data_IF_905035194138
#
_entry.id   IF_905035194138
#
_cell.length_a   1.000
_cell.length_b   1.000
_cell.length_c   1.000
_cell.angle_alpha   90.00
_cell.angle_beta   90.00
_cell.angle_gamma   90.00
#
_symmetry.space_group_name_H-M   'P 1'
#
loop_
_entity.id
_entity.type
_entity.pdbx_description
1 polymer ?
#
# COMPACT_ATOMS: atom_id res chain seq x y z
N UNK A 1 -73.07 64.93 -40.85
CA UNK A 1 -73.56 63.87 -39.82
C UNK A 1 -71.82 63.77 -39.77
N UNK A 2 -71.55 64.05 -37.98
CA UNK A 2 -70.10 63.75 -37.33
C UNK A 2 -70.38 62.85 -36.69
N UNK A 3 -69.46 61.52 -37.01
CA UNK A 3 -69.30 60.82 -35.82
C UNK A 3 -68.05 60.82 -35.40
N UNK A 4 -68.33 61.02 -33.90
CA UNK A 4 -67.06 61.20 -32.69
C UNK A 4 -67.03 59.64 -32.08
N UNK A 5 -65.99 59.26 -32.79
CA UNK A 5 -64.94 58.18 -32.15
C UNK A 5 -64.71 58.22 -30.65
N UNK A 6 -65.29 58.55 -29.71
CA UNK A 6 -64.89 58.28 -27.84
C UNK A 6 -63.67 56.97 -28.12
N UNK A 7 -62.65 56.94 -27.92
CA UNK A 7 -62.06 56.26 -27.31
C UNK A 7 -62.53 55.52 -25.95
N UNK A 8 -62.49 54.12 -26.09
CA UNK A 8 -62.96 53.62 -24.53
C UNK A 8 -62.03 53.91 -23.59
N UNK A 9 -62.62 53.79 -22.32
CA UNK A 9 -62.00 54.28 -21.19
C UNK A 9 -60.98 52.60 -20.71
N UNK A 10 -61.43 51.37 -21.46
CA UNK A 10 -60.56 50.30 -21.38
C UNK A 10 -59.20 50.14 -22.35
N UNK A 11 -58.86 50.74 -23.59
CA UNK A 11 -57.81 50.82 -23.64
C UNK A 11 -56.87 51.73 -23.39
N UNK A 12 -57.11 52.48 -22.62
CA UNK A 12 -56.01 53.50 -21.55
C UNK A 12 -55.69 52.79 -20.54
N UNK A 13 -56.86 51.98 -19.78
CA UNK A 13 -56.22 51.09 -18.59
C UNK A 13 -55.25 49.52 -19.06
N UNK A 14 -55.45 48.90 -20.00
CA UNK A 14 -54.77 47.99 -20.45
C UNK A 14 -53.27 48.42 -21.05
N UNK A 15 -53.16 49.59 -21.60
CA UNK A 15 -51.65 50.18 -21.75
C UNK A 15 -51.03 50.10 -20.73
N UNK A 16 -51.29 50.71 -19.55
CA UNK A 16 -51.45 51.53 -18.40
C UNK A 16 -50.33 50.34 -17.67
N UNK A 17 -51.16 49.10 -17.31
CA UNK A 17 -51.29 47.68 -16.73
C UNK A 17 -50.30 47.34 -17.98
N UNK A 18 -50.13 47.05 -18.90
CA UNK A 18 -48.87 46.13 -19.94
C UNK A 18 -47.57 46.86 -19.28
N UNK A 19 -47.54 48.25 -19.33
CA UNK A 19 -46.32 49.24 -19.42
C UNK A 19 -45.64 48.69 -17.43
N UNK A 20 -46.42 48.59 -16.88
CA UNK A 20 -46.45 48.27 -15.25
C UNK A 20 -46.05 46.37 -15.50
N UNK A 21 -46.81 45.38 -16.11
CA UNK A 21 -46.14 44.34 -15.69
C UNK A 21 -44.92 43.97 -16.28
N UNK A 22 -44.56 45.04 -18.16
CA UNK A 22 -43.41 45.01 -18.55
C UNK A 22 -42.06 45.58 -17.36
N UNK A 23 -42.42 46.65 -17.01
CA UNK A 23 -41.47 46.88 -15.57
C UNK A 23 -41.16 46.26 -15.01
N UNK A 24 -41.70 45.82 -14.37
CA UNK A 24 -41.72 44.26 -13.43
C UNK A 24 -41.16 42.96 -13.75
N UNK A 25 -41.41 42.88 -15.19
CA UNK A 25 -40.87 41.58 -15.95
C UNK A 25 -39.36 42.27 -16.08
N UNK A 26 -39.09 43.44 -16.72
CA UNK A 26 -37.52 43.92 -16.60
C UNK A 26 -36.34 43.86 -15.46
N UNK A 27 -37.14 44.25 -14.22
CA UNK A 27 -37.00 44.36 -12.31
C UNK A 27 -36.32 42.87 -12.09
N UNK A 28 -37.56 41.79 -12.62
CA UNK A 28 -37.00 40.41 -12.36
C UNK A 28 -35.92 39.60 -13.14
N UNK A 29 -35.67 40.14 -14.25
CA UNK A 29 -34.97 39.51 -15.39
C UNK A 29 -33.46 40.31 -14.93
N UNK A 30 -33.28 41.81 -14.34
CA UNK A 30 -32.40 42.37 -13.93
C UNK A 30 -31.65 41.99 -12.38
N UNK A 31 -32.81 41.35 -11.49
CA UNK A 31 -32.38 40.37 -10.23
C UNK A 31 -31.65 39.10 -10.72
N UNK A 32 -32.39 38.66 -11.38
CA UNK A 32 -31.91 37.35 -11.99
C UNK A 32 -30.27 37.37 -12.36
N UNK A 33 -30.08 38.43 -13.81
CA UNK A 33 -29.10 38.69 -14.21
C UNK A 33 -27.93 38.95 -12.86
N UNK A 34 -28.11 40.00 -11.80
CA UNK A 34 -27.21 39.85 -10.76
C UNK A 34 -27.51 38.86 -9.94
N UNK A 35 -27.78 37.95 -9.47
CA UNK A 35 -27.80 36.78 -8.75
C UNK A 35 -26.96 36.12 -9.66
N UNK A 36 -26.95 35.99 -11.37
CA UNK A 36 -26.29 34.99 -11.65
C UNK A 36 -25.27 35.33 -11.77
N UNK A 37 -24.59 36.27 -11.93
CA UNK A 37 -22.94 37.37 -11.89
C UNK A 37 -22.79 37.41 -10.48
N UNK A 38 -23.80 36.91 -9.28
CA UNK A 38 -22.78 36.67 -8.13
C UNK A 38 -22.44 35.75 -8.08
N UNK A 39 -23.45 34.55 -8.05
CA UNK A 39 -22.96 32.85 -7.92
C UNK A 39 -21.88 32.45 -8.82
N UNK A 40 -21.69 33.02 -9.81
CA UNK A 40 -20.35 32.91 -10.83
C UNK A 40 -19.30 33.48 -10.55
N UNK A 41 -19.02 34.29 -9.47
CA UNK A 41 -17.97 34.85 -8.36
C UNK A 41 -17.66 34.26 -7.59
N UNK A 42 -18.46 33.50 -6.97
CA UNK A 42 -18.33 32.66 -5.35
C UNK A 42 -17.16 31.29 -5.89
N UNK A 43 -17.27 31.28 -7.38
CA UNK A 43 -16.47 29.65 -7.58
C UNK A 43 -15.66 30.23 -8.43
N UNK A 44 -14.54 31.02 -7.54
CA UNK A 44 -12.80 30.88 -7.97
C UNK A 44 -12.38 29.14 -7.57
N UNK A 45 -11.49 29.14 -8.73
CA UNK A 45 -11.21 27.67 -8.96
C UNK A 45 -9.90 28.07 -7.38
N UNK A 46 -10.34 27.42 -6.09
CA UNK A 46 -9.66 27.37 -5.25
C UNK A 46 -8.42 26.11 -5.37
N UNK A 47 -7.45 27.32 -5.84
CA UNK A 47 -6.21 26.34 -5.95
C UNK A 47 -5.58 26.61 -5.01
N UNK A 48 -5.59 25.27 -4.05
CA UNK A 48 -5.07 24.88 -2.96
C UNK A 48 -3.20 24.12 -3.20
N UNK A 49 -2.54 24.90 -3.23
CA UNK A 49 -0.78 24.56 -3.29
C UNK A 49 -0.64 23.78 -2.29
N UNK A 50 -0.61 22.52 -2.20
CA UNK A 50 -0.28 21.60 -1.30
C UNK A 50 1.22 21.06 -1.42
N UNK A 51 2.12 21.08 0.07
CA UNK A 51 3.49 20.53 -0.59
C UNK A 51 3.33 18.64 0.06
N UNK A 52 3.64 17.96 -0.50
CA UNK A 52 3.63 17.00 -0.18
C UNK A 52 5.66 16.26 -0.01
N UNK A 53 6.01 16.28 1.27
CA UNK A 53 7.37 15.34 0.96
C UNK A 53 7.37 14.07 1.25
N UNK A 54 8.26 13.44 1.00
CA UNK A 54 8.09 11.59 0.94
C UNK A 54 9.43 11.65 0.77
N UNK A 55 10.34 10.92 2.38
CA UNK A 55 11.41 10.73 2.39
C UNK A 55 11.22 8.89 2.02
N UNK A 56 12.09 8.02 1.05
CA UNK A 56 12.59 7.25 0.75
C UNK A 56 13.76 6.58 1.26
N UNK A 57 13.44 5.97 1.95
CA UNK A 57 14.72 5.39 3.21
C UNK A 57 15.10 3.66 3.24
N UNK A 58 16.14 3.51 4.06
CA UNK A 58 16.07 1.90 3.74
C UNK A 58 15.21 1.07 4.68
N UNK A 59 15.19 -0.15 3.80
CA UNK A 59 14.10 -1.07 4.36
C UNK A 59 14.07 -1.39 6.28
N UNK A 60 15.15 -1.03 6.50
CA UNK A 60 15.37 -1.03 8.21
C UNK A 60 15.00 -0.16 8.89
N UNK A 61 14.43 0.98 8.55
CA UNK A 61 14.02 1.70 9.15
C UNK A 61 12.73 2.59 8.44
N UNK A 62 11.90 1.82 7.68
CA UNK A 62 11.51 2.64 7.20
C UNK A 62 9.85 2.59 8.17
N UNK A 63 8.25 2.90 7.47
CA UNK A 63 7.18 2.36 8.55
C UNK A 63 6.35 1.42 8.30
N UNK A 64 6.97 0.30 7.70
CA UNK A 64 6.68 -1.14 7.92
C UNK A 64 8.39 -1.62 7.49
N UNK A 65 8.81 -1.97 8.51
CA UNK A 65 10.42 -1.71 8.87
C UNK A 65 10.63 -3.32 8.15
N UNK A 66 11.49 -3.78 7.78
CA UNK A 66 12.22 -5.06 7.30
C UNK A 66 13.66 -5.05 7.80
N UNK A 67 14.11 -5.85 8.89
CA UNK A 67 15.80 -6.04 9.30
C UNK A 67 15.53 -7.70 8.91
N UNK A 68 17.10 -7.85 9.23
CA UNK A 68 17.57 -9.42 8.90
C UNK A 68 17.30 -10.21 10.26
N UNK A 69 17.21 -11.53 10.37
CA UNK A 69 16.90 -11.97 11.51
C UNK A 69 18.23 -12.97 11.73
N UNK A 70 18.65 -13.80 10.70
CA UNK A 70 20.08 -14.63 10.60
C UNK A 70 21.11 -13.82 9.78
N UNK A 71 22.25 -14.56 10.12
CA UNK A 71 23.47 -14.25 8.71
C UNK A 71 23.17 -14.79 7.48
N UNK A 72 21.90 -15.33 7.21
CA UNK A 72 21.26 -15.33 5.29
C UNK A 72 21.00 -14.13 5.21
N UNK A 73 20.78 -13.12 6.00
CA UNK A 73 20.30 -12.09 5.48
C UNK A 73 20.80 -10.37 6.10
N UNK A 74 20.58 -9.87 4.97
CA UNK A 74 21.86 -8.46 5.28
C UNK A 74 20.73 -6.96 4.60
N UNK A 75 21.18 -5.81 4.51
CA UNK A 75 20.87 -5.04 4.14
C UNK A 75 21.89 -4.12 3.32
N UNK A 76 21.74 -4.31 2.05
CA UNK A 76 22.99 -4.21 0.60
C UNK A 76 22.98 -2.55 1.33
N UNK A 77 24.17 -1.81 -0.07
CA UNK A 77 24.49 -0.43 0.58
C UNK A 77 23.39 0.47 -0.05
N UNK A 78 21.92 -0.15 -0.62
CA UNK A 78 21.44 0.57 -1.61
C UNK A 78 20.23 0.82 -0.42
N UNK A 79 20.01 0.15 0.93
CA UNK A 79 19.15 0.06 1.75
C UNK A 79 18.44 -1.01 1.87
N UNK A 80 18.43 -1.98 0.78
CA UNK A 80 17.45 -3.16 0.33
C UNK A 80 17.74 -4.57 1.19
N UNK A 81 16.70 -5.37 2.00
CA UNK A 81 16.89 -6.52 2.35
C UNK A 81 16.98 -7.22 1.41
N UNK A 82 18.12 -8.25 1.35
CA UNK A 82 18.98 -9.23 0.32
C UNK A 82 18.99 -10.33 1.32
N UNK A 83 18.35 -11.68 1.18
CA UNK A 83 18.76 -12.99 1.65
C UNK A 83 19.39 -14.02 0.30
N UNK A 84 20.72 -14.64 1.05
CA UNK A 84 21.78 -14.94 0.70
C UNK A 84 22.01 -15.76 1.31
N UNK A 85 22.27 -17.52 0.64
CA UNK A 85 23.00 -18.29 1.06
C UNK A 85 23.73 -18.60 0.17
N UNK A 86 25.16 -17.90 -0.23
CA UNK A 86 25.78 -18.12 -0.82
C UNK A 86 27.08 -17.86 0.13
N UNK A 87 28.45 -17.83 -0.60
CA UNK A 87 29.43 -17.46 -0.07
C UNK A 87 29.26 -15.75 -0.39
N UNK A 88 28.54 -15.29 -1.75
CA UNK A 88 28.53 -14.19 -1.75
C UNK A 88 28.06 -12.77 -0.78
N UNK A 89 27.57 -13.66 0.29
CA UNK A 89 26.89 -12.64 1.26
C UNK A 89 28.45 -12.57 2.02
N UNK A 90 28.17 -11.06 2.35
CA UNK A 90 29.04 -10.54 3.72
C UNK A 90 28.62 -10.80 4.78
N UNK A 91 27.83 -11.77 5.14
CA UNK A 91 28.19 -12.18 6.58
C UNK A 91 28.53 -13.36 6.35
N UNK A 92 28.95 -14.40 5.46
CA UNK A 92 29.72 -15.53 5.31
C UNK A 92 30.98 -15.76 6.09
N UNK A 93 30.56 -17.06 7.03
CA UNK A 93 31.80 -17.40 7.95
C UNK A 93 33.10 -17.09 7.63
N UNK A 94 33.65 -17.27 6.56
CA UNK A 94 35.14 -17.68 6.16
C UNK A 94 35.35 -16.05 5.64
N UNK A 95 34.82 -14.72 5.68
CA UNK A 95 35.41 -13.55 5.65
C UNK A 95 35.62 -13.33 6.85
N UNK A 96 37.27 -12.44 6.61
CA UNK A 96 37.60 -11.84 7.68
C UNK A 96 36.88 -10.69 8.43
N UNK A 97 36.19 -10.40 7.53
CA UNK A 97 35.09 -8.49 7.84
C UNK A 97 34.04 -9.11 7.99
N UNK A 98 33.17 -10.18 8.16
CA UNK A 98 31.97 -11.08 8.19
C UNK A 98 32.12 -10.86 10.07
N UNK A 99 30.50 -10.68 10.65
CA UNK A 99 30.59 -10.06 12.03
C UNK A 99 30.20 -11.29 12.29
N UNK A 100 30.06 -12.34 11.68
CA UNK A 100 30.22 -13.67 12.02
C UNK A 100 31.41 -14.93 11.54
N UNK A 101 32.73 -14.14 11.53
CA UNK A 101 33.66 -14.51 11.05
C UNK A 101 34.32 -16.16 12.21
N UNK A 102 34.76 -16.29 11.27
CA UNK A 102 35.56 -18.14 12.13
C UNK A 102 36.96 -18.42 11.18
N UNK A 103 37.78 -18.06 12.11
CA UNK A 103 38.77 -18.83 11.89
C UNK A 103 38.93 -20.10 11.33
N UNK A 104 39.53 -20.27 10.39
CA UNK A 104 39.84 -21.64 9.35
C UNK A 104 38.49 -22.69 8.93
N UNK A 105 37.10 -21.67 8.45
CA UNK A 105 35.99 -22.11 8.38
C UNK A 105 35.68 -22.90 7.34
N UNK A 106 35.33 -24.26 7.25
CA UNK A 106 35.29 -25.54 6.84
C UNK A 106 34.12 -25.43 6.37
N UNK A 107 33.08 -25.00 6.52
CA UNK A 107 31.37 -25.19 6.76
C UNK A 107 31.09 -24.78 4.89
N UNK A 108 29.47 -24.74 4.88
CA UNK A 108 29.09 -25.08 4.02
C UNK A 108 29.43 -23.66 3.16
N UNK A 109 28.89 -23.99 1.78
CA UNK A 109 29.41 -22.95 0.69
C UNK A 109 27.91 -22.48 -0.35
N UNK A 110 26.88 -23.23 0.42
CA UNK A 110 25.67 -22.88 -0.32
C UNK A 110 24.06 -24.38 0.13
N UNK A 111 23.82 -24.18 -0.48
CA UNK A 111 22.28 -25.30 -0.52
C UNK A 111 23.06 -26.49 -1.42
N UNK A 112 22.54 -27.22 -0.77
CA UNK A 112 22.60 -29.16 -1.39
C UNK A 112 21.68 -28.94 -2.55
N UNK A 113 22.34 -29.63 -3.43
CA UNK A 113 20.80 -29.98 -4.75
C UNK A 113 20.00 -31.18 -4.04
N UNK A 114 19.11 -31.05 -4.43
CA UNK A 114 17.73 -31.70 -4.19
C UNK A 114 17.58 -31.78 -3.09
N UNK A 115 17.65 -31.15 -1.61
CA UNK A 115 17.77 -30.87 -0.68
C UNK A 115 16.97 -29.72 -0.22
N UNK A 116 16.17 -29.92 1.17
CA UNK A 116 15.21 -29.17 1.98
C UNK A 116 15.94 -28.28 3.10
N UNK A 117 15.86 -27.00 2.94
CA UNK A 117 16.73 -26.12 4.35
C UNK A 117 15.26 -25.74 4.80
N UNK A 118 15.02 -25.43 6.02
CA UNK A 118 14.35 -24.85 6.72
C UNK A 118 15.05 -23.69 8.06
N UNK A 119 14.52 -22.63 7.85
CA UNK A 119 15.27 -21.20 8.71
C UNK A 119 14.29 -20.26 9.05
N UNK A 120 14.38 -20.79 10.56
CA UNK A 120 13.27 -19.75 11.32
C UNK A 120 13.90 -18.52 11.38
N UNK A 121 13.02 -17.71 11.36
CA UNK A 121 13.20 -15.73 11.45
C UNK A 121 14.38 -15.16 10.62
N UNK A 122 14.31 -15.63 9.46
CA UNK A 122 15.40 -15.18 8.56
C UNK A 122 15.09 -13.75 7.97
N UNK A 123 14.22 -13.28 8.36
CA UNK A 123 13.78 -11.77 8.22
C UNK A 123 12.50 -11.28 9.42
N UNK A 124 12.53 -9.97 9.47
CA UNK A 124 11.67 -9.44 10.66
C UNK A 124 10.93 -8.51 9.83
N UNK A 125 9.48 -8.79 10.24
CA UNK A 125 8.45 -7.22 9.39
C UNK A 125 7.71 -6.62 10.48
N UNK A 126 7.92 -5.50 10.88
CA UNK A 126 7.50 -4.78 12.02
C UNK A 126 6.23 -3.72 11.44
N UNK A 127 5.73 -2.94 12.04
CA UNK A 127 4.52 -1.90 12.19
C UNK A 127 4.89 -0.58 12.95
N UNK A 128 5.27 0.55 12.33
CA UNK A 128 6.09 1.35 13.02
C UNK A 128 4.83 2.73 11.91
N UNK A 129 3.59 2.30 11.45
CA UNK A 129 2.89 3.51 11.02
C UNK A 129 2.57 4.53 12.41
N UNK A 130 2.60 5.99 11.84
CA UNK A 130 2.34 6.54 12.96
C UNK A 130 0.43 6.61 13.38
N UNK A 131 -0.14 6.48 12.72
CA UNK A 131 -1.38 6.43 12.71
C UNK A 131 -1.93 5.60 13.48
N UNK A 132 -1.05 4.32 14.30
CA UNK A 132 -1.11 3.63 15.38
C UNK A 132 -2.27 2.39 15.08
N UNK A 133 -2.19 2.02 13.94
CA UNK A 133 -3.21 1.45 13.01
C UNK A 133 -2.75 0.03 12.56
N UNK A 134 -3.18 -1.22 13.12
CA UNK A 134 -3.06 -2.52 12.38
C UNK A 134 -3.55 -2.37 10.91
N UNK A 135 -2.18 -3.21 10.34
CA UNK A 135 -1.86 -3.45 9.10
C UNK A 135 -2.04 -5.17 8.96
N UNK A 136 -2.25 -5.31 7.73
CA UNK A 136 -2.42 -6.85 6.79
C UNK A 136 -1.19 -6.69 5.76
N UNK A 137 0.14 -7.36 6.28
CA UNK A 137 1.09 -8.07 5.53
C UNK A 137 0.57 -8.99 4.63
N UNK A 138 1.33 -9.24 3.65
CA UNK A 138 1.56 -9.70 2.50
C UNK A 138 2.96 -10.35 1.90
N UNK A 139 3.33 -11.21 2.31
CA UNK A 139 4.45 -11.81 1.59
C UNK A 139 4.35 -13.20 0.47
N UNK A 140 5.17 -12.51 -0.42
CA UNK A 140 4.52 -13.44 -1.97
C UNK A 140 6.53 -13.78 -2.24
N UNK A 141 6.38 -15.16 -2.60
CA UNK A 141 7.52 -15.79 -3.49
C UNK A 141 7.34 -15.11 -5.02
N UNK A 142 8.39 -15.01 -5.63
CA UNK A 142 8.36 -15.15 -6.73
C UNK A 142 8.63 -16.38 -7.66
N UNK A 143 9.34 -17.19 -6.96
CA UNK A 143 9.20 -18.66 -6.93
C UNK A 143 9.23 -19.64 -6.07
N UNK A 144 7.75 -19.85 -5.45
CA UNK A 144 6.84 -20.79 -4.64
C UNK A 144 7.89 -21.97 -4.97
N UNK A 145 8.09 -22.66 -5.61
CA UNK A 145 8.83 -24.16 -5.44
C UNK A 145 10.31 -24.15 -5.09
N UNK A 146 10.97 -22.97 -5.31
CA UNK A 146 12.39 -23.08 -4.74
C UNK A 146 12.08 -22.14 -3.18
N UNK A 147 11.61 -21.49 -2.87
CA UNK A 147 11.37 -20.53 -1.60
C UNK A 147 10.24 -20.39 -1.24
N UNK A 148 9.63 -20.75 0.36
CA UNK A 148 8.59 -20.60 0.44
C UNK A 148 8.55 -19.98 2.09
N UNK A 149 7.56 -19.64 2.72
CA UNK A 149 7.38 -18.99 4.00
C UNK A 149 6.56 -19.79 5.10
N UNK A 150 7.05 -19.05 5.87
CA UNK A 150 6.50 -19.98 7.29
C UNK A 150 6.95 -18.86 8.62
N UNK A 151 5.52 -19.39 9.31
CA UNK A 151 5.74 -18.52 10.65
C UNK A 151 5.30 -20.04 12.28
N UNK A 152 6.42 -20.13 12.79
CA UNK A 152 6.26 -21.09 14.07
C UNK A 152 5.07 -20.26 15.09
N UNK A 153 5.11 -19.30 15.16
CA UNK A 153 3.92 -18.78 16.12
C UNK A 153 2.06 -19.01 15.58
N UNK A 154 2.02 -19.31 14.33
CA UNK A 154 0.90 -19.74 13.60
C UNK A 154 0.24 -18.17 13.78
N UNK A 155 0.85 -16.96 13.56
CA UNK A 155 -0.10 -15.74 13.26
C UNK A 155 -0.20 -15.33 12.02
N UNK A 156 0.24 -16.15 11.26
CA UNK A 156 0.38 -16.34 9.55
C UNK A 156 -0.27 -17.36 8.98
N UNK A 157 -0.97 -16.79 7.55
CA UNK A 157 -2.14 -17.51 6.76
C UNK A 157 -1.51 -17.67 5.61
N UNK A 158 -1.60 -18.68 4.95
CA UNK A 158 -1.70 -18.74 3.01
C UNK A 158 -2.93 -18.49 2.61
N UNK A 159 -2.73 -17.24 1.70
CA UNK A 159 -3.32 -16.68 0.84
C UNK A 159 -4.81 -17.35 0.35
N UNK A 160 -5.53 -17.36 0.55
CA UNK A 160 -6.98 -17.58 0.20
C UNK A 160 -7.60 -18.92 1.05
N UNK A 161 -6.85 -19.24 2.30
CA UNK A 161 -6.79 -20.31 3.05
C UNK A 161 -7.21 -19.79 4.21
N UNK A 162 -7.42 -20.77 5.27
CA UNK A 162 -7.09 -21.00 6.60
C UNK A 162 -6.37 -21.89 6.82
N UNK A 163 -5.16 -22.12 6.28
CA UNK A 163 -3.98 -23.41 6.62
C UNK A 163 -3.25 -22.34 7.03
N UNK A 164 -2.27 -22.22 8.15
CA UNK A 164 -1.33 -21.62 8.84
C UNK A 164 -0.16 -22.36 8.71
N UNK A 165 0.93 -21.82 7.85
CA UNK A 165 2.31 -22.00 7.75
C UNK A 165 3.15 -21.97 8.64
N UNK A 166 3.12 -22.54 9.48
CA UNK A 166 3.91 -22.73 10.74
C UNK A 166 5.69 -23.75 10.94
N UNK A 167 5.55 -24.53 9.81
CA UNK A 167 6.81 -25.46 9.86
C UNK A 167 6.35 -25.30 8.25
N UNK A 168 7.69 -25.98 7.66
CA UNK A 168 8.47 -26.42 6.59
C UNK A 168 7.31 -27.07 5.60
N UNK A 169 6.70 -27.71 6.25
CA UNK A 169 5.62 -28.68 5.76
C UNK A 169 4.38 -28.46 5.46
N UNK A 170 3.95 -26.74 5.88
CA UNK A 170 2.88 -25.96 5.46
C UNK A 170 3.25 -24.95 4.93
N UNK A 171 4.75 -24.73 4.94
CA UNK A 171 5.47 -23.39 4.01
C UNK A 171 4.85 -23.01 2.83
N UNK A 172 4.51 -21.74 2.30
CA UNK A 172 3.69 -21.55 0.95
C UNK A 172 4.44 -20.10 0.65
N UNK A 173 4.44 -20.36 -0.73
CA UNK A 173 5.31 -18.97 -1.29
C UNK A 173 3.84 -17.52 -1.67
N UNK A 174 3.01 -17.54 -1.20
CA UNK A 174 1.90 -16.53 -0.27
C UNK A 174 1.22 -16.90 0.96
N UNK A 175 1.80 -16.28 1.44
CA UNK A 175 1.01 -15.91 3.25
C UNK A 175 1.01 -14.26 3.61
N UNK A 176 -0.35 -14.07 4.40
CA UNK A 176 -0.41 -12.86 5.38
C UNK A 176 -0.45 -13.10 6.55
N UNK A 177 -0.21 -11.66 7.18
CA UNK A 177 -0.53 -12.15 8.87
C UNK A 177 -0.82 -10.32 8.96
N UNK A 178 -0.99 -10.41 10.63
CA UNK A 178 -1.68 -9.82 10.95
C UNK A 178 -0.42 -9.08 11.92
N UNK A 179 -0.37 -7.36 11.89
CA UNK A 179 0.63 -6.47 12.84
C UNK A 179 -0.41 -5.69 13.70
N UNK A 180 -0.10 -5.83 14.87
CA UNK A 180 -0.48 -4.27 15.93
C UNK A 180 0.46 -3.19 15.72
N UNK A 181 -0.12 -1.63 16.19
CA UNK A 181 0.92 -0.69 16.20
C UNK A 181 2.42 -1.83 17.01
N UNK A 182 3.40 -1.53 16.28
CA UNK A 182 4.57 -1.96 16.97
C UNK A 182 4.99 -3.14 17.50
N UNK A 183 4.32 -4.31 16.56
CA UNK A 183 4.36 -5.28 16.59
C UNK A 183 5.21 -6.11 15.39
N UNK A 184 6.13 -6.80 15.52
CA UNK A 184 6.92 -7.72 14.99
C UNK A 184 7.03 -8.83 14.70
N UNK A 185 6.96 -9.69 13.59
CA UNK A 185 6.92 -11.07 13.29
C UNK A 185 8.25 -11.34 12.19
N UNK A 186 8.55 -12.30 13.21
CA UNK A 186 9.77 -13.13 12.38
C UNK A 186 9.29 -13.70 11.19
N UNK A 187 9.87 -13.93 10.02
CA UNK A 187 9.48 -14.90 8.77
C UNK A 187 10.58 -15.70 8.69
N UNK A 188 9.92 -17.08 8.86
CA UNK A 188 10.63 -18.19 8.27
C UNK A 188 10.79 -18.66 6.82
N UNK A 189 12.00 -19.26 5.82
CA UNK A 189 11.82 -19.84 4.57
C UNK A 189 12.09 -21.35 4.98
N UNK A 190 11.26 -22.30 3.98
CA UNK A 190 12.06 -23.20 3.53
C UNK A 190 12.28 -22.65 2.06
N UNK A 191 13.55 -23.69 1.81
CA UNK A 191 14.23 -23.72 0.91
C UNK A 191 14.53 -25.21 0.12
N UNK A 192 13.79 -25.31 -1.22
CA UNK A 192 14.27 -26.28 -1.68
C UNK A 192 15.53 -26.15 -2.78
N UNK A 193 16.14 -27.01 -2.63
CA UNK A 193 17.18 -26.82 -3.16
C UNK A 193 17.12 -28.07 -5.08
N UNK A 194 17.50 -27.11 -5.87
CA UNK A 194 17.17 -27.83 -7.30
C UNK A 194 18.33 -28.55 -7.79
N UNK A 195 18.54 -28.85 -9.12
CA UNK A 195 20.06 -28.74 -9.46
C UNK A 195 20.79 -27.92 -9.06
N UNK A 196 22.17 -28.36 -9.56
CA UNK A 196 23.27 -27.76 -8.77
C UNK A 196 23.54 -26.59 -9.90
N UNK A 197 23.23 -25.23 -9.20
CA UNK A 197 23.50 -23.93 -10.08
C UNK A 197 23.06 -22.94 -8.87
N UNK A 198 23.14 -21.47 -9.71
CA UNK A 198 22.51 -20.24 -8.54
C UNK A 198 21.03 -20.02 -8.95
N UNK A 199 20.46 -20.28 -8.10
CA UNK A 199 18.67 -19.70 -8.26
C UNK A 199 18.78 -18.14 -7.62
N UNK A 200 17.95 -17.47 -8.41
CA UNK A 200 17.39 -15.83 -7.81
C UNK A 200 15.86 -15.46 -7.76
N UNK A 201 15.64 -15.27 -7.00
CA UNK A 201 14.20 -14.98 -6.90
C UNK A 201 13.80 -13.33 -5.94
N UNK A 202 12.61 -12.90 -6.09
CA UNK A 202 12.07 -11.78 -5.40
C UNK A 202 11.38 -12.60 -4.25
N UNK A 203 11.62 -11.13 -2.82
CA UNK A 203 10.31 -11.53 -1.83
C UNK A 203 9.80 -10.25 -2.37
N UNK A 204 8.01 -10.14 -2.68
CA UNK A 204 7.77 -9.12 -2.66
C UNK A 204 6.42 -9.01 -1.63
N UNK A 205 6.67 -7.57 -0.58
CA UNK A 205 6.45 -7.82 0.52
C UNK A 205 5.20 -6.14 -0.02
N UNK A 206 3.82 -6.65 0.77
CA UNK A 206 2.66 -5.57 0.61
C UNK A 206 2.30 -5.72 1.75
N UNK A 207 1.70 -4.06 2.10
CA UNK A 207 0.93 -3.77 3.42
C UNK A 207 -0.52 -3.02 3.29
N UNK A 208 -1.51 -3.26 4.00
CA UNK A 208 -2.65 -2.49 3.66
C UNK A 208 -3.06 -2.54 5.60
N UNK A 209 -4.15 -1.15 5.54
CA UNK A 209 -4.80 -0.94 6.68
C UNK A 209 -5.62 -2.03 6.99
N UNK A 210 -6.33 -2.76 8.10
CA UNK A 210 -6.55 -3.94 7.88
C UNK A 210 -7.78 -3.74 7.28
N UNK A 211 -8.94 -2.58 7.21
CA UNK A 211 -9.97 -2.98 7.19
C UNK A 211 -9.57 -2.81 5.32
N UNK A 212 -8.87 -2.61 4.36
CA UNK A 212 -8.75 -2.40 3.08
C UNK A 212 -8.06 -3.96 2.22
N UNK A 213 -7.14 -4.78 3.83
CA UNK A 213 -6.91 -5.62 3.12
C UNK A 213 -7.30 -7.17 1.71
N UNK A 214 -6.82 -7.59 0.76
CA UNK A 214 -7.63 -8.35 -0.08
C UNK A 214 -8.20 -9.28 0.38
N UNK A 215 -9.57 -9.58 0.15
CA UNK A 215 -10.23 -10.72 0.47
C UNK A 215 -9.28 -11.98 0.95
N UNK A 216 -8.59 -12.01 -0.17
CA UNK A 216 -7.80 -13.51 -0.19
C UNK A 216 -6.81 -13.61 0.97
N UNK A 217 -6.08 -12.41 1.78
CA UNK A 217 -5.48 -12.63 2.75
C UNK A 217 -6.44 -13.41 4.15
N UNK A 218 -7.84 -14.06 3.93
CA UNK A 218 -8.75 -14.26 4.91
C UNK A 218 -8.63 -13.44 6.32
N UNK A 219 -8.69 -12.33 6.31
CA UNK A 219 -8.69 -11.81 7.57
C UNK A 219 -10.41 -11.18 8.09
N UNK A 220 -10.95 -12.04 8.65
CA UNK A 220 -11.88 -11.87 8.78
C UNK A 220 -11.86 -10.42 10.03
N UNK A 221 -12.66 -9.03 9.32
CA UNK A 221 -13.16 -8.29 10.29
C UNK A 221 -13.71 -8.40 11.25
#
# INVERSE_FOLDING_TARGET
MSHCYGETPFEKLEAKDLKKVLALGMLGLLVAFAMALGTSATFRDYRSQRSVHVSVVADDVELIDLHPGQPYAYINDRGKLVIDFSVENPNWPGYIDSPYYIPNWTGGLGISPQSRYNFDHVFYVSNHLWEQTSIVVQVISSDPGTFSFYDNTKNMYVTGTTTKPYNSDTADGDVCFVLQPGEELGVGMEIAGGERGDFYGNVTIKAWPLGEAPIQCGVKT
#
